data_IF_134609859801
#
_entry.id   IF_134609859801
#
_cell.length_a   1.000
_cell.length_b   1.000
_cell.length_c   1.000
_cell.angle_alpha   90.00
_cell.angle_beta   90.00
_cell.angle_gamma   90.00
#
_symmetry.space_group_name_H-M   'P 1'
#
loop_
_entity.id
_entity.type
_entity.pdbx_description
1 polymer ?
#
# COMPACT_ATOMS: atom_id res chain seq x y z
N UNK A 1 11.88 29.66 3.26
CA UNK A 1 11.75 29.10 2.29
C UNK A 1 10.67 29.25 1.64
N UNK A 2 10.38 29.00 0.37
CA UNK A 2 9.65 28.46 -1.03
C UNK A 2 9.01 26.86 -0.99
N UNK A 3 7.93 26.07 -0.18
CA UNK A 3 7.39 25.12 -0.36
C UNK A 3 7.76 24.65 -1.45
N UNK A 4 8.19 23.57 -1.49
CA UNK A 4 8.23 22.55 -2.86
C UNK A 4 7.31 21.45 -2.64
N UNK A 5 7.05 20.77 -4.09
CA UNK A 5 6.06 19.29 -4.11
C UNK A 5 6.96 18.46 -3.94
N UNK A 6 6.93 17.61 -2.98
CA UNK A 6 8.11 16.28 -3.26
C UNK A 6 7.09 14.95 -3.29
N UNK A 7 7.40 14.37 -3.85
CA UNK A 7 6.93 12.71 -4.62
C UNK A 7 7.71 11.83 -3.74
N UNK A 8 7.00 10.31 -3.20
CA UNK A 8 6.86 9.28 -2.60
C UNK A 8 6.80 8.51 -2.86
N UNK A 9 7.73 7.37 -3.38
CA UNK A 9 6.93 6.03 -3.66
C UNK A 9 7.26 5.16 -2.43
N UNK A 10 5.85 4.12 -2.05
CA UNK A 10 5.88 3.75 -1.23
C UNK A 10 5.34 2.37 -1.60
N UNK A 11 6.00 1.00 -0.47
CA UNK A 11 5.40 -0.43 -0.50
C UNK A 11 4.66 -1.29 0.88
N UNK A 12 3.65 -1.46 0.56
CA UNK A 12 3.19 -2.18 1.76
C UNK A 12 2.70 -3.68 1.34
N UNK A 13 2.47 -4.11 2.44
CA UNK A 13 1.93 -5.74 2.49
C UNK A 13 0.98 -5.98 3.30
N UNK A 14 -0.68 -6.01 2.72
CA UNK A 14 -1.82 -6.71 3.49
C UNK A 14 -1.31 -7.65 3.68
N UNK A 15 -1.39 -8.35 4.72
CA UNK A 15 -2.09 -9.80 4.89
C UNK A 15 -3.16 -9.81 5.45
N UNK A 16 -3.88 -11.09 5.16
CA UNK A 16 -5.15 -11.29 4.99
C UNK A 16 -5.43 -12.88 5.99
N UNK A 17 -5.41 -12.89 6.68
CA UNK A 17 -6.28 -14.83 7.74
C UNK A 17 -7.42 -14.45 7.09
N UNK A 18 -7.73 -16.21 6.91
CA UNK A 18 -9.10 -16.57 6.08
C UNK A 18 -9.50 -18.04 7.46
N UNK A 19 -10.60 -18.19 7.33
CA UNK A 19 -11.45 -19.33 8.49
C UNK A 19 -10.74 -20.52 7.62
N UNK A 20 -10.58 -20.72 6.40
CA UNK A 20 -9.46 -22.01 6.50
C UNK A 20 -8.44 -22.05 4.69
N UNK A 21 -7.68 -22.71 4.42
CA UNK A 21 -6.77 -22.85 3.47
C UNK A 21 -7.45 -22.06 2.40
N UNK A 22 -6.36 -21.61 1.40
CA UNK A 22 -6.48 -20.71 0.56
C UNK A 22 -6.24 -22.16 -0.52
N UNK A 23 -7.10 -21.87 -1.96
CA UNK A 23 -6.39 -23.02 -2.68
C UNK A 23 -5.67 -21.79 -3.90
N UNK A 24 -4.70 -22.25 -4.64
CA UNK A 24 -4.05 -21.85 -5.13
C UNK A 24 -4.76 -20.78 -6.28
N UNK A 25 -3.50 -19.38 -6.02
CA UNK A 25 -3.40 -18.33 -6.46
C UNK A 25 -4.87 -17.51 -7.32
N UNK A 26 -6.04 -17.31 -7.23
CA UNK A 26 -6.85 -16.66 -8.10
C UNK A 26 -6.34 -15.27 -8.23
N UNK A 27 -5.76 -14.59 -9.38
CA UNK A 27 -5.82 -13.04 -10.00
C UNK A 27 -6.85 -12.13 -9.60
N UNK A 28 -5.80 -11.12 -8.67
CA UNK A 28 -6.28 -9.99 -8.54
C UNK A 28 -6.52 -8.70 -9.15
N UNK A 29 -7.34 -8.04 -9.01
CA UNK A 29 -7.33 -6.76 -9.65
C UNK A 29 -6.19 -6.11 -9.74
N UNK A 30 -6.21 -5.47 -10.75
CA UNK A 30 -4.87 -4.47 -10.64
C UNK A 30 -4.90 -3.48 -9.85
N UNK A 31 -5.98 -2.95 -9.23
CA UNK A 31 -6.40 -1.98 -8.35
C UNK A 31 -6.83 -2.72 -7.00
N UNK A 32 -6.74 -2.40 -5.76
CA UNK A 32 -7.13 -2.58 -4.59
C UNK A 32 -7.53 -1.40 -3.79
N UNK A 33 -9.49 -1.25 -3.24
CA UNK A 33 -9.38 -0.21 -2.58
C UNK A 33 -9.77 -0.46 -1.01
N UNK A 34 -8.80 0.46 -0.10
CA UNK A 34 -9.01 0.09 1.05
C UNK A 34 -9.81 1.27 1.24
N UNK A 35 -10.23 1.40 2.84
CA UNK A 35 -10.96 2.31 3.68
C UNK A 35 -10.21 2.45 5.28
N UNK A 36 -9.48 3.91 5.73
CA UNK A 36 -9.03 4.33 6.63
C UNK A 36 -10.31 4.63 7.35
N UNK A 37 -11.43 4.84 7.30
CA UNK A 37 -12.69 5.42 8.13
C UNK A 37 -13.44 6.69 7.98
N UNK A 38 -12.05 7.28 6.62
CA UNK A 38 -12.23 8.61 6.39
C UNK A 38 -12.52 8.63 4.63
N UNK A 39 -11.93 7.79 4.10
CA UNK A 39 -11.54 7.86 2.23
C UNK A 39 -11.58 6.48 1.61
N UNK A 40 -11.86 6.21 0.59
CA UNK A 40 -11.18 5.47 0.20
C UNK A 40 -9.85 5.54 -0.59
N UNK A 41 -8.92 5.02 -0.26
CA UNK A 41 -7.40 4.31 -0.61
C UNK A 41 -7.29 3.39 -1.63
N UNK A 42 -7.56 4.05 -3.09
CA UNK A 42 -6.80 3.16 -4.44
C UNK A 42 -5.31 2.65 -3.76
N UNK A 43 -4.88 1.20 -3.98
CA UNK A 43 -3.74 0.76 -3.93
C UNK A 43 -3.27 0.21 -5.16
N UNK A 44 -2.37 -0.06 -5.90
CA UNK A 44 -1.55 -0.34 -6.70
C UNK A 44 -1.59 -1.72 -6.44
N UNK A 45 -1.57 -3.08 -6.94
CA UNK A 45 -1.49 -4.76 -6.68
C UNK A 45 0.02 -4.51 -7.33
N UNK A 46 0.78 -4.68 -6.36
CA UNK A 46 1.98 -5.72 -7.12
C UNK A 46 2.20 -7.19 -7.11
N UNK A 47 1.82 -7.58 -6.45
CA UNK A 47 1.55 -9.16 -6.36
C UNK A 47 0.90 -9.29 -5.38
N UNK A 48 0.66 -10.74 -4.93
CA UNK A 48 -0.42 -11.48 -4.07
C UNK A 48 -0.43 -13.03 -3.82
N UNK A 49 0.03 -13.80 -3.08
CA UNK A 49 0.86 -14.59 -2.69
C UNK A 49 0.36 -15.27 -1.56
N UNK A 50 -0.73 -16.86 -1.86
CA UNK A 50 -1.15 -17.31 -0.27
C UNK A 50 0.58 -18.08 0.07
N UNK A 51 0.83 -17.52 1.83
CA UNK A 51 1.98 -17.76 2.53
C UNK A 51 2.14 -19.46 2.26
N UNK A 52 3.43 -19.52 2.03
CA UNK A 52 3.72 -20.96 1.93
C UNK A 52 3.90 -21.73 3.36
N UNK A 53 4.01 -21.31 4.15
CA UNK A 53 3.88 -21.78 6.00
C UNK A 53 2.90 -21.68 6.24
N UNK A 54 1.76 -20.83 6.06
CA UNK A 54 0.21 -20.90 6.79
C UNK A 54 -0.94 -20.51 5.36
N UNK A 55 -1.36 -21.51 5.15
CA UNK A 55 -1.96 -21.62 3.10
C UNK A 55 -3.33 -20.95 3.90
N UNK A 56 -3.49 -20.79 4.62
CA UNK A 56 -4.42 -19.87 5.19
C UNK A 56 -4.30 -18.05 5.20
N UNK A 57 -3.26 -17.76 4.97
CA UNK A 57 -2.75 -16.20 4.65
C UNK A 57 -2.37 -15.95 3.22
N UNK A 58 -3.51 -14.55 2.82
CA UNK A 58 -3.14 -14.22 1.89
C UNK A 58 -2.01 -13.05 1.90
N UNK A 59 -1.22 -12.81 1.44
CA UNK A 59 -0.02 -11.43 0.98
C UNK A 59 -0.81 -10.78 -0.12
N UNK A 60 -1.04 -9.94 -0.02
CA UNK A 60 -0.96 -8.34 -1.43
C UNK A 60 0.17 -7.77 -1.05
N UNK A 61 0.65 -7.40 -1.88
CA UNK A 61 1.65 -6.62 -1.79
C UNK A 61 1.56 -5.63 -2.92
N UNK A 62 1.38 -4.35 -2.06
CA UNK A 62 0.96 -2.83 -3.08
C UNK A 62 2.04 -2.07 -3.15
N UNK A 63 1.98 -0.79 -3.87
CA UNK A 63 2.45 0.00 -4.35
C UNK A 63 1.55 1.44 -4.29
N UNK A 64 2.06 2.90 -3.98
CA UNK A 64 1.69 3.43 -3.87
C UNK A 64 2.47 4.96 -4.32
N UNK A 65 2.12 5.85 -4.99
CA UNK A 65 3.19 7.25 -5.08
C UNK A 65 2.26 7.97 -4.10
N UNK A 66 2.76 9.18 -2.91
CA UNK A 66 1.87 10.03 -2.11
C UNK A 66 2.79 11.15 -2.53
N UNK A 67 2.20 12.08 -2.23
CA UNK A 67 2.47 13.56 -2.79
C UNK A 67 2.91 14.84 -1.74
N UNK A 68 3.34 15.42 -1.07
CA UNK A 68 3.43 16.44 -0.39
C UNK A 68 4.11 17.60 -0.12
N UNK A 69 3.98 18.20 0.66
CA UNK A 69 4.28 20.00 0.14
C UNK A 69 5.17 20.64 1.37
N UNK A 70 6.04 20.32 1.14
CA UNK A 70 7.14 21.02 2.53
C UNK A 70 8.14 22.01 2.02
N UNK A 71 8.66 22.74 3.17
CA UNK A 71 10.06 23.83 3.18
C UNK A 71 11.38 22.85 2.97
N UNK A 72 11.45 21.39 3.67
CA UNK A 72 12.37 21.08 3.66
C UNK A 72 11.99 19.43 3.26
N UNK A 73 12.41 18.93 3.08
CA UNK A 73 12.81 17.42 2.98
C UNK A 73 12.36 16.86 4.24
N UNK A 74 11.66 15.76 4.01
CA UNK A 74 11.16 15.10 5.34
C UNK A 74 11.70 13.72 5.52
N UNK A 75 12.54 13.70 6.88
CA UNK A 75 13.11 12.59 7.15
C UNK A 75 12.01 11.20 7.09
N UNK A 76 12.88 10.15 6.87
CA UNK A 76 12.12 8.53 6.81
C UNK A 76 11.33 8.66 7.67
N UNK A 77 11.31 9.20 9.16
CA UNK A 77 10.81 9.00 9.89
C UNK A 77 9.53 9.56 10.07
N UNK A 78 9.75 10.96 9.35
CA UNK A 78 8.32 11.45 9.40
C UNK A 78 7.39 11.42 8.20
N UNK A 79 8.49 10.85 7.37
CA UNK A 79 7.49 10.23 6.39
C UNK A 79 6.87 8.91 6.48
N UNK A 80 7.15 8.07 7.37
CA UNK A 80 6.70 7.01 7.74
C UNK A 80 5.39 6.95 8.64
N UNK A 81 5.59 8.31 9.68
CA UNK A 81 4.61 8.49 10.34
C UNK A 81 3.31 9.10 9.49
N UNK A 82 3.33 9.86 8.87
CA UNK A 82 2.57 10.23 7.66
C UNK A 82 2.04 9.21 6.71
N UNK A 83 2.43 8.29 6.06
CA UNK A 83 1.82 7.54 5.85
C UNK A 83 1.13 6.19 6.55
N UNK A 84 1.69 6.00 7.72
CA UNK A 84 0.42 5.35 8.79
C UNK A 84 -0.49 6.33 9.59
N UNK A 85 -0.32 7.05 9.40
CA UNK A 85 -1.64 8.32 9.59
C UNK A 85 -2.47 8.33 8.31
N UNK A 86 -1.97 8.53 7.39
CA UNK A 86 -3.09 8.41 6.08
C UNK A 86 -3.72 6.74 6.29
N UNK A 87 -3.02 6.01 5.90
CA UNK A 87 -3.26 4.48 6.34
C UNK A 87 -4.26 4.28 7.18
N UNK A 88 -3.81 4.36 8.17
CA UNK A 88 -4.39 4.41 9.46
C UNK A 88 -4.60 2.51 9.38
N UNK A 89 -3.40 1.82 9.91
CA UNK A 89 -2.99 0.78 9.77
C UNK A 89 -3.86 -0.31 10.54
N UNK A 90 -4.44 0.59 11.58
CA UNK A 90 -4.95 -0.43 12.62
C UNK A 90 -6.29 -0.68 12.38
N UNK A 91 -6.74 0.37 11.96
CA UNK A 91 -7.93 0.58 11.20
C UNK A 91 -8.78 -0.09 9.56
N UNK A 92 -8.11 -0.79 8.64
CA UNK A 92 -8.42 -0.42 7.25
C UNK A 92 -9.24 -1.48 7.48
N UNK A 93 -9.89 -0.98 6.04
CA UNK A 93 -10.94 -2.14 6.14
C UNK A 93 -11.44 -2.05 4.63
N UNK A 94 -11.99 -3.47 3.77
CA UNK A 94 -11.95 -3.47 2.11
C UNK A 94 -13.03 -3.91 2.67
N UNK A 95 -13.76 -3.93 0.61
CA UNK A 95 -14.96 -4.81 0.24
C UNK A 95 -14.24 -6.20 0.39
N UNK A 96 -15.18 -7.44 0.87
CA UNK A 96 -14.82 -8.64 0.65
C UNK A 96 -15.03 -9.13 -1.21
N UNK A 97 -16.04 -8.25 -1.76
CA UNK A 97 -15.80 -8.66 -3.02
C UNK A 97 -14.89 -8.45 -3.88
N UNK A 98 -13.63 -7.78 -3.57
CA UNK A 98 -12.51 -7.70 -4.29
C UNK A 98 -11.76 -8.66 -3.91
N UNK A 99 -12.00 -9.56 -3.07
CA UNK A 99 -11.39 -10.57 -2.95
C UNK A 99 -11.85 -12.17 -3.76
N UNK A 100 -10.59 -12.80 -4.84
CA UNK A 100 -11.11 -13.90 -5.36
C UNK A 100 -11.11 -14.79 -4.78
N UNK A 101 -11.71 -15.59 -3.25
CA UNK A 101 -12.23 -16.29 -2.48
C UNK A 101 -13.06 -16.32 -1.90
N UNK A 102 -13.69 -17.63 -1.37
CA UNK A 102 -15.03 -18.13 -0.81
C UNK A 102 -14.51 -17.98 0.45
N UNK A 103 -13.28 -18.41 1.17
CA UNK A 103 -13.19 -18.24 2.34
C UNK A 103 -13.46 -17.17 3.14
N UNK A 104 -13.94 -17.06 4.07
CA UNK A 104 -14.38 -15.69 5.21
C UNK A 104 -12.82 -15.07 5.81
N UNK A 105 -12.10 -13.93 5.65
CA UNK A 105 -11.56 -13.07 6.08
C UNK A 105 -11.64 -12.78 7.55
N UNK A 106 -10.57 -13.49 8.19
CA UNK A 106 -11.08 -13.62 9.81
C UNK A 106 -10.79 -12.20 10.46
N UNK A 107 -9.56 -11.63 10.00
CA UNK A 107 -8.34 -10.39 10.14
C UNK A 107 -7.45 -10.20 8.96
N UNK A 108 -7.17 -9.05 9.38
CA UNK A 108 -6.34 -8.36 8.30
C UNK A 108 -5.61 -7.30 8.55
N UNK A 109 -3.85 -7.07 8.62
CA UNK A 109 -3.14 -6.24 8.59
C UNK A 109 -2.51 -6.09 7.60
N UNK A 110 -2.13 -3.98 7.51
CA UNK A 110 -1.57 -3.48 6.50
C UNK A 110 -0.34 -3.07 7.22
N UNK A 111 0.98 -3.52 6.53
CA UNK A 111 2.24 -2.95 6.76
C UNK A 111 2.46 -1.90 5.76
N UNK A 112 3.15 -1.18 5.91
CA UNK A 112 3.83 -0.47 5.09
C UNK A 112 5.01 -0.19 5.00
N UNK A 113 6.48 -0.69 4.50
CA UNK A 113 7.71 -0.20 4.30
C UNK A 113 7.87 1.07 3.32
N UNK A 114 8.86 1.73 4.14
CA UNK A 114 9.56 2.92 3.91
C UNK A 114 10.90 2.99 3.57
N UNK A 115 11.23 1.81 3.36
CA UNK A 115 12.54 1.74 2.97
C UNK A 115 12.93 2.21 1.28
N UNK A 116 12.01 2.37 0.66
CA UNK A 116 12.32 2.36 -0.93
C UNK A 116 11.64 3.86 -0.91
N UNK A 117 12.02 4.61 -0.63
CA UNK A 117 11.91 6.25 -1.10
C UNK A 117 13.05 6.67 -2.28
N UNK A 118 12.06 6.80 -3.96
CA UNK A 118 12.61 7.24 -4.31
C UNK A 118 12.09 9.02 -4.65
N UNK A 119 12.86 9.40 -4.69
CA UNK A 119 12.52 11.00 -4.55
C UNK A 119 12.17 11.72 -5.95
N UNK A 120 11.20 11.96 -6.69
CA UNK A 120 11.19 12.26 -8.04
C UNK A 120 11.74 13.85 -8.00
N UNK A 121 12.90 14.08 -7.76
CA UNK A 121 12.91 15.79 -7.60
C UNK A 121 12.31 16.68 -8.24
N UNK A 122 11.83 17.73 -7.77
CA UNK A 122 11.49 18.85 -8.51
C UNK A 122 11.06 18.77 -9.85
N UNK A 123 9.49 19.34 -9.70
CA UNK A 123 8.56 19.08 -11.29
C UNK A 123 9.43 20.90 -11.72
N UNK A 124 10.37 21.17 -12.04
CA UNK A 124 11.25 21.74 -12.63
C UNK A 124 11.31 21.06 -14.26
N UNK A 125 10.26 20.26 -15.03
CA UNK A 125 10.38 20.18 -16.37
C UNK A 125 10.75 19.17 -17.02
N UNK A 126 12.12 18.51 -16.00
CA UNK A 126 13.00 17.59 -16.96
C UNK A 126 13.48 16.77 -15.91
N UNK A 127 13.38 15.39 -16.64
CA UNK A 127 13.46 14.25 -16.26
C UNK A 127 12.91 12.96 -16.13
N UNK A 128 11.71 13.02 -16.72
CA UNK A 128 11.45 11.34 -17.41
C UNK A 128 11.32 10.71 -18.66
N UNK A 129 12.63 10.65 -19.20
CA UNK A 129 12.46 10.06 -20.49
C UNK A 129 13.65 8.97 -20.19
N UNK A 130 13.56 7.82 -19.62
CA UNK A 130 14.35 6.80 -19.55
C UNK A 130 13.60 5.51 -19.83
N UNK A 131 13.33 4.88 -20.74
CA UNK A 131 13.90 3.27 -21.45
C UNK A 131 13.87 2.40 -21.12
#
# INVERSE_FOLDING_TARGET
>A
MKAKLHRIFSYGTLSIKFDADLTDGQALDDLFIVNNGQFDIPLKVVSANVSPIQPDILNIEFSKMFSYVAEHKFTPKQLHNMNEQILNSQNITFDYDQLPYVQNPLMNILFWETSMYHEMNDLDGKEFLYE
#
